data_IF_446817354072
#
_entry.id   IF_446817354072
#
_cell.length_a   1.000
_cell.length_b   1.000
_cell.length_c   1.000
_cell.angle_alpha   90.00
_cell.angle_beta   90.00
_cell.angle_gamma   90.00
#
_symmetry.space_group_name_H-M   'P 1'
#
loop_
_entity.id
_entity.type
_entity.pdbx_description
1 polymer ?
#
# COMPACT_ATOMS: atom_id res chain seq x y z
N UNK A 1 54.56 63.85 2.98
CA UNK A 1 55.36 62.28 3.67
C UNK A 1 53.73 61.81 3.31
N UNK A 2 52.92 61.19 2.71
CA UNK A 2 51.82 60.74 2.95
C UNK A 2 51.61 59.23 2.68
N UNK A 3 50.91 58.92 3.70
CA UNK A 3 50.90 56.95 3.29
C UNK A 3 49.56 56.78 2.99
N UNK A 4 49.32 56.42 1.98
CA UNK A 4 48.15 56.02 1.66
C UNK A 4 47.48 54.46 2.54
N UNK A 5 46.27 54.47 3.18
CA UNK A 5 45.44 53.30 3.55
C UNK A 5 44.78 51.93 2.62
N UNK A 6 45.51 51.39 2.76
CA UNK A 6 44.81 50.25 1.56
C UNK A 6 43.27 49.61 2.37
N UNK A 7 42.26 49.70 1.80
CA UNK A 7 41.28 49.03 2.60
C UNK A 7 40.57 47.63 2.06
N UNK A 8 41.24 46.32 2.61
CA UNK A 8 40.17 45.47 1.51
C UNK A 8 39.30 45.49 2.56
N UNK A 9 38.09 45.38 1.17
CA UNK A 9 36.65 45.08 1.30
C UNK A 9 36.61 43.48 1.15
N UNK A 10 36.36 42.66 2.26
CA UNK A 10 35.88 41.34 2.05
C UNK A 10 34.52 41.11 1.41
N UNK A 11 34.17 40.66 0.70
CA UNK A 11 32.47 40.52 -0.30
C UNK A 11 32.60 39.11 0.61
N UNK A 12 31.51 39.10 2.12
CA UNK A 12 31.09 37.15 2.59
C UNK A 12 30.02 37.09 1.13
N UNK A 13 29.84 35.94 1.05
CA UNK A 13 29.18 35.32 0.42
C UNK A 13 27.52 34.80 1.19
N UNK A 14 26.93 35.24 1.10
CA UNK A 14 25.87 34.56 1.72
C UNK A 14 25.02 33.64 0.74
N UNK A 15 25.90 32.60 2.05
CA UNK A 15 24.91 31.16 1.08
C UNK A 15 23.58 31.15 1.92
N UNK A 16 22.51 31.13 0.61
CA UNK A 16 21.40 30.65 1.11
C UNK A 16 21.16 29.28 1.07
N UNK A 17 20.69 28.62 2.37
CA UNK A 17 20.35 27.36 2.33
C UNK A 17 18.86 27.39 2.25
N UNK A 18 18.54 26.38 1.47
CA UNK A 18 17.33 25.62 1.62
C UNK A 18 16.50 25.28 2.42
N UNK A 19 15.50 25.62 2.80
CA UNK A 19 14.81 25.15 4.17
C UNK A 19 14.24 23.47 3.60
N UNK A 20 15.03 22.83 4.07
CA UNK A 20 14.80 21.46 3.87
C UNK A 20 13.08 21.03 4.64
N UNK A 21 12.39 20.88 4.09
CA UNK A 21 10.83 20.73 4.84
C UNK A 21 11.36 18.74 5.38
N UNK A 22 11.15 18.92 6.46
CA UNK A 22 10.97 17.31 6.76
C UNK A 22 9.86 16.81 6.25
N UNK A 23 10.46 15.63 5.70
CA UNK A 23 9.84 14.15 4.97
C UNK A 23 9.10 13.59 5.76
N UNK A 24 7.89 14.22 6.18
CA UNK A 24 7.01 13.29 7.14
C UNK A 24 6.34 11.76 6.58
N UNK A 25 6.38 10.64 7.20
CA UNK A 25 6.48 9.18 6.88
C UNK A 25 4.98 9.06 7.01
N UNK A 26 4.29 9.89 5.94
CA UNK A 26 2.92 9.51 5.88
C UNK A 26 2.73 8.02 5.67
N UNK A 27 1.67 7.25 6.34
CA UNK A 27 1.61 6.07 6.55
C UNK A 27 0.21 6.02 5.66
N UNK A 28 -0.20 5.73 4.70
CA UNK A 28 -1.95 5.26 4.08
C UNK A 28 -2.26 4.10 4.00
N UNK A 29 -3.20 3.71 3.81
CA UNK A 29 -4.20 2.61 4.65
C UNK A 29 -5.45 2.56 3.32
N UNK A 30 -5.74 2.66 2.65
CA UNK A 30 -6.86 3.04 1.74
C UNK A 30 -7.78 2.04 2.16
N UNK A 31 -9.01 2.05 2.15
CA UNK A 31 -10.33 1.39 2.36
C UNK A 31 -10.50 0.34 0.94
N UNK A 32 -10.07 -0.83 0.92
CA UNK A 32 -10.43 -1.50 -0.15
C UNK A 32 -12.38 -1.52 0.14
N UNK A 33 -13.01 -1.40 -1.29
CA UNK A 33 -14.81 -1.33 -1.46
C UNK A 33 -15.26 -2.41 -2.10
N UNK A 34 -13.99 -2.84 -2.26
CA UNK A 34 -14.50 -4.41 -3.48
C UNK A 34 -13.35 -5.07 -3.91
N UNK A 35 -13.00 -6.57 -3.04
CA UNK A 35 -15.01 -7.44 -3.08
C UNK A 35 -15.59 -6.73 -1.67
N UNK A 36 -16.57 -7.68 -1.77
CA UNK A 36 -17.54 -7.28 -0.24
C UNK A 36 -17.75 -8.79 0.17
N UNK A 37 -18.34 -9.29 1.25
CA UNK A 37 -18.65 -10.30 1.78
C UNK A 37 -19.45 -11.53 1.19
N UNK A 38 -20.51 -11.02 0.21
CA UNK A 38 -21.01 -11.56 -0.29
C UNK A 38 -20.85 -12.25 -1.78
N UNK A 39 -19.38 -11.49 -2.13
CA UNK A 39 -18.97 -11.63 -3.89
C UNK A 39 -18.52 -13.34 -3.64
N UNK A 40 -18.49 -13.65 -4.42
CA UNK A 40 -18.19 -15.02 -5.51
C UNK A 40 -17.04 -14.98 -6.43
N UNK A 41 -15.92 -15.39 -6.61
CA UNK A 41 -15.11 -15.26 -7.82
C UNK A 41 -14.59 -16.82 -8.26
N UNK A 42 -14.94 -16.76 -9.44
CA UNK A 42 -14.31 -18.19 -10.24
C UNK A 42 -13.03 -17.61 -9.83
N UNK A 43 -12.44 -19.27 -9.89
CA UNK A 43 -10.79 -19.34 -10.11
C UNK A 43 -10.18 -18.71 -11.72
N UNK A 44 -9.25 -18.59 -12.08
CA UNK A 44 -9.12 -18.26 -13.09
C UNK A 44 -9.48 -16.87 -14.20
N UNK A 45 -10.54 -16.21 -12.72
CA UNK A 45 -11.21 -15.14 -13.78
C UNK A 45 -10.72 -13.88 -13.92
N UNK A 46 -11.42 -13.18 -14.40
CA UNK A 46 -10.20 -11.75 -14.02
C UNK A 46 -11.47 -10.81 -12.98
N UNK A 47 -11.28 -10.08 -12.46
CA UNK A 47 -11.63 -9.56 -11.19
C UNK A 47 -11.12 -7.82 -11.33
N UNK A 48 -12.25 -7.14 -10.77
CA UNK A 48 -11.66 -5.50 -10.32
C UNK A 48 -11.42 -4.96 -9.05
N UNK A 49 -10.44 -5.19 -8.24
CA UNK A 49 -10.41 -4.73 -6.92
C UNK A 49 -10.56 -3.03 -6.87
N UNK A 50 -11.24 -3.01 -6.02
CA UNK A 50 -11.48 -1.41 -5.99
C UNK A 50 -11.02 -0.79 -4.46
N UNK A 51 -10.65 0.64 -4.71
CA UNK A 51 -10.15 0.81 -3.30
C UNK A 51 -10.97 2.81 -3.17
N UNK A 52 -10.78 3.03 -1.84
CA UNK A 52 -11.18 4.34 -1.74
C UNK A 52 -9.70 5.29 -2.10
N UNK A 53 -9.89 6.21 -2.99
CA UNK A 53 -8.81 7.29 -3.23
C UNK A 53 -8.84 8.13 -2.18
N UNK A 54 -9.87 9.13 -2.00
CA UNK A 54 -10.23 10.56 -1.33
C UNK A 54 -9.66 10.65 0.06
N UNK A 55 -8.53 10.00 0.53
CA UNK A 55 -8.28 10.22 1.27
C UNK A 55 -6.43 10.20 1.53
N UNK A 56 -5.73 9.91 0.75
CA UNK A 56 -4.54 9.63 -0.09
C UNK A 56 -4.25 11.20 -0.35
N UNK A 57 -3.40 11.71 0.75
CA UNK A 57 -2.60 13.25 0.78
C UNK A 57 -1.67 13.30 -0.58
N UNK A 58 -1.42 14.67 -0.75
CA UNK A 58 -0.55 15.17 -1.97
C UNK A 58 0.70 14.27 -1.80
N UNK A 59 1.75 14.13 -0.58
CA UNK A 59 2.54 13.68 -0.64
C UNK A 59 2.99 11.78 -1.22
N UNK A 60 1.84 11.68 -1.30
CA UNK A 60 1.65 9.44 -1.16
C UNK A 60 0.81 9.55 -2.49
N UNK A 61 1.06 10.63 -3.60
CA UNK A 61 0.25 10.37 -4.54
C UNK A 61 0.85 9.84 -5.89
N UNK A 62 2.64 8.80 -5.77
CA UNK A 62 2.89 8.05 -6.32
C UNK A 62 3.46 7.24 -5.53
N UNK A 63 2.61 6.69 -4.63
CA UNK A 63 3.20 5.55 -3.83
C UNK A 63 2.99 4.60 -4.45
N UNK A 64 3.99 3.66 -4.89
CA UNK A 64 3.68 2.18 -5.68
C UNK A 64 2.73 1.13 -4.37
N UNK A 65 2.09 0.55 -5.16
CA UNK A 65 0.87 -0.64 -4.36
C UNK A 65 1.02 -1.90 -4.95
N UNK A 66 0.80 -2.74 -3.98
CA UNK A 66 0.43 -4.42 -4.52
C UNK A 66 -0.70 -5.03 -3.83
N UNK A 67 -1.19 -5.73 -4.83
CA UNK A 67 -2.36 -6.98 -4.02
C UNK A 67 -1.65 -8.12 -3.96
N UNK A 68 -2.09 -8.71 -2.60
CA UNK A 68 -1.92 -10.03 -2.26
C UNK A 68 -3.42 -10.73 -2.03
N UNK A 69 -2.92 -11.87 -2.37
CA UNK A 69 -4.20 -12.82 -1.88
C UNK A 69 -3.83 -13.54 -0.54
N UNK A 70 -4.72 -13.51 0.42
CA UNK A 70 -4.55 -14.72 1.64
C UNK A 70 -6.16 -15.00 1.82
N UNK A 71 -5.81 -15.94 2.65
CA UNK A 71 -7.02 -16.43 3.61
C UNK A 71 -6.76 -16.51 4.94
N UNK A 72 -7.92 -16.79 5.88
CA UNK A 72 -8.16 -16.87 7.31
C UNK A 72 -7.90 -17.74 7.71
N UNK A 73 -6.81 -18.15 8.49
CA UNK A 73 -7.24 -19.59 9.37
C UNK A 73 -7.04 -19.43 11.12
N UNK A 74 -7.85 -20.27 11.62
CA UNK A 74 -7.97 -20.38 12.84
C UNK A 74 -7.33 -21.75 13.20
N UNK A 75 -6.47 -21.09 14.35
CA UNK A 75 -5.75 -21.71 15.12
C UNK A 75 -5.93 -21.54 16.47
N UNK A 76 -5.44 -22.61 17.61
CA UNK A 76 -5.58 -22.21 19.32
C UNK A 76 -4.33 -22.29 19.81
N UNK A 77 -3.84 -21.01 20.96
CA UNK A 77 -2.59 -21.68 21.15
C UNK A 77 -2.54 -22.36 22.50
N UNK A 78 -1.56 -22.44 22.95
CA UNK A 78 -1.40 -23.52 24.66
C UNK A 78 -2.43 -23.50 25.41
N UNK A 79 -2.35 -21.68 25.51
CA UNK A 79 -3.72 -21.22 26.60
C UNK A 79 -4.90 -21.11 26.29
N UNK A 80 -5.47 -21.79 25.13
CA UNK A 80 -6.72 -21.94 24.43
C UNK A 80 -7.16 -21.00 23.96
N UNK A 81 -6.42 -19.64 23.46
CA UNK A 81 -7.04 -18.86 22.68
C UNK A 81 -7.41 -18.75 21.53
N UNK A 82 -7.86 -18.39 20.60
CA UNK A 82 -8.13 -18.12 19.31
C UNK A 82 -7.01 -17.16 18.47
N UNK A 83 -6.03 -17.96 17.87
CA UNK A 83 -4.95 -17.19 16.95
C UNK A 83 -5.57 -17.46 15.26
N UNK A 84 -5.78 -15.98 14.86
CA UNK A 84 -6.11 -16.21 13.58
C UNK A 84 -5.08 -15.25 12.21
N UNK A 85 -4.85 -16.13 11.40
CA UNK A 85 -3.50 -16.38 10.40
C UNK A 85 -4.25 -15.85 8.99
N UNK A 86 -3.97 -14.47 8.37
CA UNK A 86 -4.21 -14.06 6.87
C UNK A 86 -3.67 -15.12 6.10
N UNK A 87 -2.50 -15.74 6.33
CA UNK A 87 -2.15 -16.85 5.46
C UNK A 87 -1.76 -16.05 3.86
N UNK A 88 -0.99 -15.02 4.44
CA UNK A 88 -0.79 -13.63 2.54
C UNK A 88 -0.68 -15.02 1.61
N UNK A 89 -0.66 -14.89 0.74
CA UNK A 89 0.75 -15.30 -0.88
C UNK A 89 1.68 -14.22 -1.46
N UNK A 90 2.52 -13.91 -0.62
CA UNK A 90 3.48 -13.24 -0.79
C UNK A 90 4.54 -13.37 -1.96
N UNK A 91 4.70 -14.59 -2.47
CA UNK A 91 5.64 -14.94 -3.22
C UNK A 91 5.07 -14.85 -4.62
N UNK A 92 3.34 -14.83 -4.94
CA UNK A 92 2.69 -14.45 -5.67
C UNK A 92 1.88 -13.37 -5.75
N UNK A 93 2.11 -12.26 -6.06
CA UNK A 93 1.19 -10.92 -6.06
C UNK A 93 0.28 -10.62 -7.23
N UNK A 94 -0.76 -10.54 -6.89
CA UNK A 94 -1.61 -10.45 -7.92
C UNK A 94 -1.67 -9.21 -8.56
N UNK A 95 -1.09 -8.23 -8.34
CA UNK A 95 -0.22 -7.16 -8.54
C UNK A 95 0.65 -6.45 -8.38
N UNK A 96 1.68 -5.68 -8.82
CA UNK A 96 2.58 -4.82 -8.54
C UNK A 96 3.02 -3.61 -8.97
N UNK A 97 3.47 -2.39 -8.38
CA UNK A 97 4.01 -1.35 -9.22
C UNK A 97 2.97 -0.57 -9.56
N UNK A 98 2.20 -0.70 -9.34
CA UNK A 98 0.71 0.37 -9.89
C UNK A 98 0.49 1.38 -8.70
N UNK A 99 0.28 2.99 -9.36
CA UNK A 99 -0.23 4.03 -8.50
C UNK A 99 -1.43 3.71 -7.41
N UNK A 100 -1.32 3.89 -6.50
CA UNK A 100 -2.22 3.79 -4.95
C UNK A 100 -3.33 4.71 -5.71
N UNK A 101 -2.92 5.61 -6.35
CA UNK A 101 -4.61 6.70 -6.76
C UNK A 101 -5.21 6.27 -7.47
N UNK A 102 -4.97 4.83 -8.51
CA UNK A 102 -5.68 4.90 -9.61
C UNK A 102 -6.95 3.86 -9.11
N UNK A 103 -7.35 3.83 -7.72
CA UNK A 103 -8.41 3.58 -7.47
C UNK A 103 -9.22 2.21 -7.81
N UNK A 104 -8.28 1.44 -8.30
CA UNK A 104 -8.90 0.27 -8.89
C UNK A 104 -7.68 -0.54 -9.83
N UNK A 105 -7.41 -1.99 -9.61
CA UNK A 105 -6.74 -2.62 -10.13
C UNK A 105 -7.48 -4.02 -11.03
N UNK A 106 -7.37 -4.26 -12.49
CA UNK A 106 -8.16 -5.60 -12.80
C UNK A 106 -6.72 -6.34 -12.42
N UNK A 107 -7.21 -8.04 -12.01
CA UNK A 107 -6.37 -9.00 -11.56
C UNK A 107 -6.54 -9.92 -12.15
N UNK A 108 -6.30 -11.32 -11.96
CA UNK A 108 -6.50 -12.63 -12.44
C UNK A 108 -6.68 -13.53 -11.34
N UNK A 109 -8.00 -13.68 -10.54
CA UNK A 109 -7.84 -14.79 -9.85
C UNK A 109 -7.26 -16.28 -10.17
N UNK A 110 -6.04 -16.90 -8.77
CA UNK A 110 -5.45 -17.69 -9.44
C UNK A 110 -5.76 -19.15 -9.02
N UNK A 111 -5.59 -19.77 -9.78
CA UNK A 111 -6.12 -21.27 -9.47
C UNK A 111 -6.05 -21.93 -8.50
N UNK A 112 -6.49 -21.62 -7.28
CA UNK A 112 -6.22 -21.81 -5.58
C UNK A 112 -7.92 -22.65 -5.28
N UNK A 113 -7.52 -23.22 -4.37
CA UNK A 113 -8.48 -24.32 -3.98
C UNK A 113 -10.12 -23.14 -3.31
N UNK A 114 -11.34 -23.82 -3.90
CA UNK A 114 -12.39 -23.17 -3.56
C UNK A 114 -12.45 -23.10 -2.05
N UNK A 115 -12.86 -21.73 -1.66
CA UNK A 115 -12.94 -21.26 0.03
C UNK A 115 -13.91 -20.24 0.29
N UNK A 116 -14.41 -19.66 1.49
CA UNK A 116 -15.08 -19.07 1.96
C UNK A 116 -14.66 -17.52 2.64
N UNK A 117 -13.42 -17.67 2.84
CA UNK A 117 -12.48 -17.17 3.95
C UNK A 117 -11.34 -16.34 3.26
N UNK A 118 -11.24 -15.50 1.90
CA UNK A 118 -10.50 -15.44 1.17
C UNK A 118 -10.55 -13.75 1.27
N UNK A 119 -9.11 -13.16 1.25
CA UNK A 119 -9.29 -11.68 1.35
C UNK A 119 -7.90 -11.09 1.15
N UNK A 120 -8.23 -9.95 0.44
CA UNK A 120 -7.25 -9.14 -0.98
C UNK A 120 -6.71 -8.21 0.24
N UNK A 121 -5.35 -8.05 0.08
CA UNK A 121 -4.38 -7.34 0.95
C UNK A 121 -3.91 -6.21 -0.08
N UNK A 122 -4.20 -4.69 -0.09
CA UNK A 122 -3.34 -3.72 -0.62
C UNK A 122 -2.73 -2.99 -0.05
N UNK A 123 -0.88 -2.83 -0.09
CA UNK A 123 -0.14 -2.45 0.31
C UNK A 123 0.05 -1.50 -0.33
N UNK A 124 0.83 -0.59 0.47
CA UNK A 124 1.36 0.74 -0.37
C UNK A 124 2.45 0.84 0.44
N UNK A 125 2.56 1.47 1.93
CA UNK A 125 3.51 1.83 2.50
C UNK A 125 2.95 0.99 4.18
N UNK A 126 1.90 0.90 4.40
CA UNK A 126 0.50 -0.07 5.26
C UNK A 126 0.02 -0.65 4.68
N UNK A 127 -0.26 -2.14 4.72
CA UNK A 127 -1.42 -3.17 4.36
C UNK A 127 -2.90 -2.68 5.03
N UNK A 128 -3.80 -2.86 4.20
CA UNK A 128 -5.47 -2.61 4.17
C UNK A 128 -6.38 -4.59 3.81
N UNK A 129 -6.73 -4.43 4.86
CA UNK A 129 -7.71 -5.96 4.29
C UNK A 129 -8.56 -5.39 3.86
N UNK A 130 -9.44 -6.29 2.78
CA UNK A 130 -10.69 -6.63 2.20
C UNK A 130 -11.49 -7.34 3.32
N UNK A 131 -13.50 -7.30 3.15
CA UNK A 131 -13.69 -8.14 4.06
C UNK A 131 -13.55 -9.52 3.13
N UNK A 132 -14.01 -10.41 4.14
CA UNK A 132 -13.79 -12.16 3.43
C UNK A 132 -15.06 -12.09 2.38
N UNK A 133 -14.51 -12.92 1.14
CA UNK A 133 -14.91 -13.66 -0.14
C UNK A 133 -14.94 -14.65 -0.21
N UNK A 134 -15.42 -15.14 -1.51
CA UNK A 134 -15.31 -17.01 -1.53
C UNK A 134 -14.80 -16.55 -3.12
N UNK A 135 -13.66 -17.69 -3.15
CA UNK A 135 -13.69 -18.41 -4.59
C UNK A 135 -14.07 -19.57 -4.70
N UNK A 136 -14.82 -19.78 -5.61
CA UNK A 136 -15.43 -21.07 -6.14
C UNK A 136 -14.78 -21.45 -6.92
N UNK A 137 -15.23 -23.03 -8.04
CA UNK A 137 -14.87 -23.25 -9.51
C UNK A 137 -14.79 -22.81 -10.39
N UNK A 138 -14.20 -22.44 -11.30
CA UNK A 138 -15.03 -22.46 -12.58
C UNK A 138 -16.29 -22.36 -13.26
#
# INVERSE_FOLDING_TARGET
MFFSALILLATALIATASPLRPQELVVISPNITYPTEAVSWPAGSTQTVTWDTTRIPPEAVNNKAMLLLGHYTTTWDADGNEVKSENLDIKHPLATGFNITTGSKVITVPDTTPGKNYIIVLFGDSGNVSPQFKIVKP
#
